data_IF_291433287393
#
_entry.id   IF_291433287393
#
_cell.length_a   1.000
_cell.length_b   1.000
_cell.length_c   1.000
_cell.angle_alpha   90.00
_cell.angle_beta   90.00
_cell.angle_gamma   90.00
#
_symmetry.space_group_name_H-M   'P 1'
#
loop_
_entity.id
_entity.type
_entity.pdbx_description
1 polymer ?
#
# COMPACT_ATOMS: atom_id res chain seq x y z
N UNK A 1 -13.95 -1.04 -21.78
CA UNK A 1 -12.77 -0.57 -20.59
C UNK A 1 -11.88 -0.71 -20.26
N UNK A 2 -11.15 -1.97 -19.69
CA UNK A 2 -10.12 -1.97 -19.69
C UNK A 2 -9.20 -2.88 -20.43
N UNK A 3 -9.92 -3.43 -21.77
CA UNK A 3 -8.93 -3.64 -23.15
C UNK A 3 -8.33 -5.01 -23.00
N UNK A 4 -8.22 -5.75 -21.32
CA UNK A 4 -8.06 -7.12 -21.64
C UNK A 4 -8.53 -8.03 -20.55
N UNK A 5 -9.08 -9.58 -20.77
CA UNK A 5 -9.52 -10.52 -19.85
C UNK A 5 -9.41 -10.25 -18.11
N UNK A 6 -10.84 -10.06 -17.71
CA UNK A 6 -10.64 -9.71 -16.32
C UNK A 6 -11.75 -10.58 -15.64
N UNK A 7 -10.93 -11.41 -14.13
CA UNK A 7 -11.97 -12.35 -13.47
C UNK A 7 -13.01 -11.57 -12.45
N UNK A 8 -14.31 -12.21 -12.79
CA UNK A 8 -15.74 -11.87 -12.11
C UNK A 8 -15.95 -12.79 -10.77
N UNK A 9 -15.94 -12.92 -9.83
CA UNK A 9 -16.51 -13.60 -8.95
C UNK A 9 -17.91 -12.99 -7.94
N UNK A 10 -18.99 -13.81 -8.08
CA UNK A 10 -20.61 -13.18 -7.54
C UNK A 10 -20.60 -14.15 -6.60
N UNK A 11 -20.48 -13.58 -5.06
CA UNK A 11 -20.88 -14.64 -4.01
C UNK A 11 -22.16 -14.02 -3.21
N UNK A 12 -22.68 -14.65 -2.77
CA UNK A 12 -23.76 -14.57 -1.48
C UNK A 12 -23.60 -13.89 -0.68
N UNK A 13 -24.01 -13.23 0.12
CA UNK A 13 -24.07 -12.39 1.49
C UNK A 13 -23.48 -13.52 2.37
N UNK A 14 -24.16 -14.69 2.71
CA UNK A 14 -23.48 -15.70 3.73
C UNK A 14 -22.34 -16.32 3.59
N UNK A 15 -21.68 -15.97 2.13
CA UNK A 15 -20.29 -16.39 2.09
C UNK A 15 -19.55 -15.45 2.21
N UNK A 16 -19.80 -14.34 2.41
CA UNK A 16 -19.16 -12.83 2.53
C UNK A 16 -19.23 -12.97 4.33
N UNK A 17 -19.85 -13.28 4.84
CA UNK A 17 -20.28 -12.98 6.61
C UNK A 17 -19.43 -13.72 6.99
N UNK A 18 -19.46 -15.25 6.76
CA UNK A 18 -18.74 -15.98 7.10
C UNK A 18 -16.54 -15.98 7.41
N UNK A 19 -16.37 -14.83 5.92
CA UNK A 19 -15.12 -14.59 6.26
C UNK A 19 -14.56 -13.22 7.24
N UNK A 20 -15.74 -12.65 7.98
CA UNK A 20 -15.08 -11.69 9.17
C UNK A 20 -14.07 -10.79 8.18
N UNK A 21 -13.77 -9.99 8.98
CA UNK A 21 -12.65 -8.50 8.58
C UNK A 21 -10.97 -9.68 9.02
N UNK A 22 -10.14 -9.08 8.89
CA UNK A 22 -9.08 -9.49 8.93
C UNK A 22 -7.67 -8.09 9.11
N UNK A 23 -6.58 -8.66 9.77
CA UNK A 23 -5.46 -7.77 9.66
C UNK A 23 -4.51 -8.30 8.66
N UNK A 24 -3.63 -6.84 8.63
CA UNK A 24 -2.77 -7.18 7.70
C UNK A 24 -1.13 -7.89 7.90
N UNK A 25 -0.77 -8.46 7.49
CA UNK A 25 0.40 -9.37 7.33
C UNK A 25 1.67 -8.37 8.15
N UNK A 26 2.57 -8.86 8.75
CA UNK A 26 3.99 -8.28 9.00
C UNK A 26 3.92 -7.31 9.91
N UNK A 27 5.14 -6.50 10.31
CA UNK A 27 5.21 -5.45 11.52
C UNK A 27 4.76 -4.60 11.04
N UNK A 28 3.68 -3.64 11.96
CA UNK A 28 2.88 -2.47 12.01
C UNK A 28 3.80 -1.39 12.54
N UNK A 29 3.80 -0.40 11.29
CA UNK A 29 4.98 0.59 11.66
C UNK A 29 4.54 1.69 12.25
N UNK A 30 3.25 1.73 12.23
CA UNK A 30 2.69 3.21 12.55
C UNK A 30 2.63 3.76 13.61
N UNK A 31 3.33 3.35 15.01
CA UNK A 31 3.58 3.58 16.23
C UNK A 31 5.13 4.14 16.03
N UNK A 32 6.07 4.31 15.27
CA UNK A 32 7.41 5.03 14.90
C UNK A 32 7.02 6.78 15.48
N UNK A 33 8.08 6.86 16.02
CA UNK A 33 7.98 8.72 16.48
C UNK A 33 8.71 8.86 15.41
N UNK A 34 8.22 9.66 14.45
CA UNK A 34 8.57 10.55 13.11
C UNK A 34 8.02 11.99 13.51
N UNK A 35 8.90 12.45 12.47
CA UNK A 35 8.75 13.90 12.22
C UNK A 35 8.10 14.26 10.83
N UNK A 36 7.51 14.83 10.69
CA UNK A 36 6.78 15.04 9.57
C UNK A 36 6.71 16.34 9.14
N UNK A 37 7.56 17.03 7.92
CA UNK A 37 7.45 18.51 8.12
C UNK A 37 6.98 19.49 6.81
N UNK A 38 6.71 17.86 5.52
CA UNK A 38 5.74 18.25 4.06
C UNK A 38 4.66 16.74 3.71
N UNK A 39 3.66 17.76 3.56
CA UNK A 39 2.65 16.59 3.12
C UNK A 39 1.88 16.97 1.66
N UNK A 40 2.69 17.81 0.96
CA UNK A 40 2.17 18.17 -0.10
C UNK A 40 2.14 16.98 -1.29
N UNK A 41 3.62 16.57 -1.61
CA UNK A 41 3.56 15.93 -2.34
C UNK A 41 4.74 14.73 -1.86
N UNK A 42 4.17 13.38 -2.63
CA UNK A 42 5.07 12.14 -2.14
C UNK A 42 6.81 12.39 -2.26
N UNK A 43 7.11 11.90 -1.27
CA UNK A 43 8.73 12.52 -1.06
C UNK A 43 9.63 11.16 -0.96
N UNK A 44 9.98 10.55 -2.41
CA UNK A 44 10.78 9.36 -2.34
C UNK A 44 12.35 9.79 -1.77
N UNK A 45 13.15 11.12 -1.92
CA UNK A 45 13.99 11.53 -1.01
C UNK A 45 14.67 11.02 0.13
N UNK A 46 13.08 10.69 1.00
CA UNK A 46 13.36 10.27 2.19
C UNK A 46 13.55 9.06 2.64
N UNK A 47 13.21 8.05 1.68
CA UNK A 47 13.19 7.07 2.17
C UNK A 47 15.07 6.26 2.25
N UNK A 48 15.16 5.70 3.30
CA UNK A 48 16.27 5.05 3.61
C UNK A 48 16.74 3.54 3.90
N UNK A 49 17.43 3.23 3.44
CA UNK A 49 17.93 1.83 3.77
C UNK A 49 19.24 1.19 4.29
N UNK A 50 20.04 0.28 5.09
CA UNK A 50 21.00 -0.40 5.05
C UNK A 50 21.20 -1.50 4.12
N UNK A 51 22.23 -0.87 3.02
CA UNK A 51 22.62 -1.74 1.85
C UNK A 51 23.80 -2.94 2.58
N UNK A 52 24.43 -2.73 3.61
CA UNK A 52 25.22 -4.07 4.28
C UNK A 52 24.48 -5.02 4.60
N UNK A 53 22.69 -5.06 5.20
CA UNK A 53 22.32 -6.20 5.51
C UNK A 53 20.82 -6.56 4.81
N UNK A 54 20.63 -7.94 4.03
CA UNK A 54 19.60 -8.11 2.96
C UNK A 54 18.77 -9.00 4.06
N UNK A 55 17.47 -8.68 4.33
CA UNK A 55 16.21 -8.83 4.94
C UNK A 55 15.12 -9.51 3.89
N UNK A 56 14.23 -10.52 4.39
CA UNK A 56 13.20 -10.73 3.76
C UNK A 56 11.78 -10.66 4.79
N UNK A 57 11.37 -9.14 4.74
CA UNK A 57 10.39 -8.80 5.43
C UNK A 57 9.30 -8.74 4.87
N UNK A 58 7.84 -8.13 5.84
CA UNK A 58 6.74 -7.64 5.52
C UNK A 58 6.47 -6.21 6.68
N UNK A 59 5.88 -5.66 5.91
CA UNK A 59 5.83 -4.66 6.88
C UNK A 59 4.22 -3.76 6.31
N UNK A 60 3.46 -3.02 7.38
CA UNK A 60 2.44 -2.68 6.71
C UNK A 60 2.05 -0.89 7.04
N UNK A 61 1.65 -0.61 6.73
CA UNK A 61 0.62 1.17 7.69
C UNK A 61 -0.81 1.63 7.08
N UNK A 62 -1.33 1.87 8.29
CA UNK A 62 -2.90 1.75 7.89
C UNK A 62 -3.19 3.45 7.57
N UNK A 63 -1.83 4.39 7.57
CA UNK A 63 -1.67 5.58 7.76
C UNK A 63 -1.68 6.49 6.37
N UNK A 64 -1.64 5.42 5.01
CA UNK A 64 -2.18 5.84 3.82
C UNK A 64 -3.34 6.61 3.48
N UNK A 65 -3.03 7.62 3.34
CA UNK A 65 -4.03 8.44 2.85
C UNK A 65 -3.47 9.64 1.63
N UNK A 66 -4.58 9.82 0.46
CA UNK A 66 -4.06 10.54 -0.39
C UNK A 66 -5.27 11.88 -1.02
N UNK A 67 -5.84 11.93 -2.11
CA UNK A 67 -7.01 12.57 -2.48
C UNK A 67 -7.17 12.37 -3.91
N UNK A 68 -8.72 11.84 -3.89
CA UNK A 68 -9.10 11.91 -5.33
C UNK A 68 -8.94 12.67 -6.38
N UNK A 69 -8.27 12.88 -7.48
CA UNK A 69 -7.76 13.84 -8.24
C UNK A 69 -8.86 14.65 -9.14
N UNK A 70 -10.07 13.97 -9.01
CA UNK A 70 -11.39 14.42 -9.93
C UNK A 70 -12.22 15.23 -8.47
N UNK A 71 -11.96 14.88 -7.25
CA UNK A 71 -13.23 15.57 -6.43
C UNK A 71 -12.52 16.16 -5.19
N UNK A 72 -11.28 16.03 -4.92
CA UNK A 72 -10.35 16.44 -3.55
C UNK A 72 -10.84 15.61 -2.69
N UNK A 73 -11.87 14.60 -2.51
CA UNK A 73 -12.07 14.12 -0.87
C UNK A 73 -10.78 13.15 -0.96
N UNK A 74 -10.71 13.03 0.60
CA UNK A 74 -9.85 11.91 1.04
C UNK A 74 -10.18 10.71 0.98
N UNK A 75 -9.19 10.24 0.17
CA UNK A 75 -8.95 8.69 0.38
C UNK A 75 -8.02 7.87 1.31
N UNK A 76 -8.73 6.90 2.01
CA UNK A 76 -7.99 6.14 2.63
C UNK A 76 -7.82 4.96 2.45
N UNK A 77 -6.49 4.03 2.67
CA UNK A 77 -5.69 3.28 2.84
C UNK A 77 -5.08 3.02 3.99
N UNK A 78 -4.36 1.34 3.71
CA UNK A 78 -3.85 0.21 4.57
C UNK A 78 -2.74 -0.04 3.27
N UNK A 79 -1.69 0.07 3.28
CA UNK A 79 -0.78 -0.40 2.15
C UNK A 79 0.48 -1.58 3.22
N UNK A 80 1.02 -2.49 2.50
CA UNK A 80 1.53 -3.72 2.78
C UNK A 80 2.80 -3.67 1.67
N UNK A 81 4.09 -3.68 2.20
CA UNK A 81 4.86 -3.84 1.78
C UNK A 81 6.23 -4.92 2.09
N UNK A 82 5.99 -6.20 1.19
CA UNK A 82 6.73 -7.50 1.09
C UNK A 82 7.97 -7.43 0.31
N UNK A 83 9.16 -7.71 0.53
CA UNK A 83 10.15 -7.88 -0.15
C UNK A 83 11.27 -8.10 0.75
N UNK A 84 12.60 -9.06 -0.13
CA UNK A 84 13.58 -9.78 -0.04
C UNK A 84 14.83 -8.34 -0.90
N UNK A 85 15.26 -7.36 0.23
CA UNK A 85 16.24 -6.92 -0.24
C UNK A 85 17.33 -6.28 0.79
N UNK A 86 18.04 -4.82 0.16
CA UNK A 86 18.68 -4.06 1.43
C UNK A 86 17.30 -3.87 2.61
N UNK A 87 17.58 -3.51 3.95
CA UNK A 87 17.01 -3.42 4.81
C UNK A 87 16.39 -1.90 5.10
N UNK A 88 14.98 -2.02 4.95
CA UNK A 88 14.59 -0.68 4.57
C UNK A 88 14.37 -0.26 5.93
N UNK A 89 14.57 1.43 6.53
CA UNK A 89 14.65 2.00 7.33
C UNK A 89 12.51 1.95 7.50
N UNK A 90 12.17 1.65 8.47
CA UNK A 90 11.09 1.55 8.98
C UNK A 90 10.12 3.10 9.32
N UNK A 91 11.24 3.73 9.82
CA UNK A 91 10.93 4.86 10.36
C UNK A 91 10.87 6.29 8.74
N UNK A 92 11.81 5.98 8.10
CA UNK A 92 11.53 6.82 6.47
C UNK A 92 10.45 6.22 5.98
N UNK A 93 10.46 5.14 6.01
CA UNK A 93 9.05 4.69 5.26
C UNK A 93 7.30 5.16 5.61
N UNK A 94 7.38 5.06 6.81
CA UNK A 94 6.30 5.94 7.66
C UNK A 94 6.18 7.42 7.20
N UNK A 95 7.69 8.04 6.97
CA UNK A 95 7.40 9.74 6.76
C UNK A 95 7.38 9.72 5.40
N UNK A 96 7.50 8.72 4.73
CA UNK A 96 7.39 8.75 3.07
C UNK A 96 5.32 8.03 3.34
N UNK A 97 5.11 7.41 3.38
CA UNK A 97 3.77 7.02 3.66
C UNK A 97 3.12 8.28 4.10
N UNK A 98 3.61 8.59 5.19
CA UNK A 98 2.89 9.96 5.27
C UNK A 98 2.47 11.16 4.29
N UNK A 99 4.00 11.72 3.61
CA UNK A 99 3.81 12.16 2.75
C UNK A 99 3.33 12.48 1.40
N UNK A 100 2.17 11.57 1.28
CA UNK A 100 0.83 11.17 0.10
C UNK A 100 -0.11 12.05 0.73
N UNK A 101 -0.58 13.10 2.21
CA UNK A 101 -1.48 12.79 2.66
C UNK A 101 -2.25 14.02 2.12
N UNK A 102 -1.71 15.07 0.90
CA UNK A 102 -2.31 16.20 0.75
C UNK A 102 -1.90 15.73 -0.93
N UNK A 103 -1.38 14.75 -1.35
CA UNK A 103 -1.60 14.02 -2.78
C UNK A 103 -2.45 13.98 -3.74
N UNK A 104 -2.47 14.37 -4.71
CA UNK A 104 -4.13 14.49 -5.48
C UNK A 104 -3.38 13.27 -6.67
N UNK A 105 -3.75 11.84 -6.62
CA UNK A 105 -3.58 10.76 -7.44
C UNK A 105 -4.91 9.39 -7.08
N UNK A 106 -4.98 9.01 -8.46
CA UNK A 106 -6.07 7.52 -8.49
C UNK A 106 -4.69 6.32 -7.48
N UNK A 107 -5.93 5.61 -6.91
CA UNK A 107 -5.40 4.25 -5.77
C UNK A 107 -4.60 3.75 -6.75
N UNK A 108 -4.46 3.24 -7.96
CA UNK A 108 -3.82 2.50 -8.69
C UNK A 108 -2.21 3.23 -8.78
N UNK A 109 -2.56 4.24 -9.13
CA UNK A 109 -0.82 5.29 -9.62
C UNK A 109 -0.60 5.89 -7.93
N UNK A 110 -0.91 5.20 -6.82
CA UNK A 110 -0.38 5.70 -5.47
C UNK A 110 0.41 4.66 -5.71
N UNK A 111 -0.18 3.24 -5.40
CA UNK A 111 0.74 2.20 -5.43
C UNK A 111 1.67 1.55 -6.36
N UNK A 112 1.36 2.00 -7.32
CA UNK A 112 2.77 2.06 -8.29
C UNK A 112 3.71 3.17 -8.09
N UNK A 113 3.64 4.23 -7.72
CA UNK A 113 4.84 4.95 -7.16
C UNK A 113 5.22 4.51 -6.25
N UNK A 114 4.64 3.95 -5.02
CA UNK A 114 5.34 3.51 -4.16
C UNK A 114 6.19 2.40 -4.87
N UNK A 115 5.66 1.39 -4.95
CA UNK A 115 6.61 0.57 -5.59
C UNK A 115 8.09 0.56 -6.41
N UNK A 116 8.03 1.81 -7.37
CA UNK A 116 8.69 2.06 -8.24
C UNK A 116 10.37 3.06 -7.65
N UNK A 117 9.57 3.51 -6.39
CA UNK A 117 10.58 4.41 -6.01
C UNK A 117 10.86 3.17 -4.68
N UNK A 118 10.24 2.23 -4.05
CA UNK A 118 10.94 1.16 -3.16
C UNK A 118 11.95 0.25 -4.51
N UNK A 119 11.43 0.25 -5.29
CA UNK A 119 12.21 -1.01 -6.29
C UNK A 119 13.52 -0.15 -6.51
N UNK A 120 13.52 1.42 -7.17
CA UNK A 120 14.58 1.90 -7.25
C UNK A 120 15.52 2.19 -6.31
N UNK A 121 15.25 2.36 -4.71
CA UNK A 121 15.67 2.27 -3.29
C UNK A 121 16.57 0.80 -3.41
N UNK A 122 15.25 0.08 -3.18
CA UNK A 122 16.06 -1.61 -2.76
C UNK A 122 16.50 -2.16 -3.46
N UNK A 123 16.27 -2.46 -4.87
CA UNK A 123 17.01 -2.82 -6.08
C UNK A 123 16.85 -4.82 -5.40
N UNK A 124 15.36 -5.02 -5.01
CA UNK A 124 14.78 -6.46 -4.12
C UNK A 124 15.10 -7.30 -5.41
N UNK A 125 15.47 -8.26 -4.65
CA UNK A 125 15.13 -9.70 -5.61
C UNK A 125 13.74 -9.92 -5.60
N UNK A 126 13.31 -9.75 -4.41
CA UNK A 126 11.45 -9.70 -4.86
C UNK A 126 10.63 -8.36 -4.00
N UNK A 127 9.61 -7.46 -4.86
CA UNK A 127 9.00 -6.72 -4.25
C UNK A 127 7.54 -6.96 -4.57
N UNK A 128 6.66 -6.97 -3.49
CA UNK A 128 5.31 -6.65 -3.63
C UNK A 128 5.04 -5.56 -2.81
N UNK A 129 3.79 -4.94 -3.13
CA UNK A 129 3.09 -3.66 -2.77
C UNK A 129 2.08 -3.76 -3.32
N UNK A 130 0.91 -3.93 -2.14
CA UNK A 130 -0.86 -4.00 -2.19
C UNK A 130 -1.43 -2.81 -1.32
N UNK A 131 -2.06 -2.16 -1.72
CA UNK A 131 -3.11 -1.48 -0.70
C UNK A 131 -4.39 -1.90 -0.38
N UNK A 132 -5.40 -1.70 0.52
CA UNK A 132 -6.63 -1.83 0.50
C UNK A 132 -6.92 -0.48 0.82
N UNK A 133 -8.17 0.50 0.34
CA UNK A 133 -8.51 1.39 0.70
C UNK A 133 -9.93 1.02 0.82
N UNK A 134 -10.67 2.63 1.53
CA UNK A 134 -12.02 2.03 1.70
C UNK A 134 -12.66 2.71 0.52
N UNK A 135 -13.96 2.12 0.94
CA UNK A 135 -14.92 2.17 -0.67
C UNK A 135 -15.50 3.49 -0.68
N UNK A 136 -15.85 3.91 -2.40
CA UNK A 136 -16.68 5.15 -2.63
C UNK A 136 -17.46 4.43 -3.23
N UNK A 137 -18.70 4.89 -3.34
CA UNK A 137 -20.11 4.49 -3.81
C UNK A 137 -20.67 2.91 -3.68
N UNK A 138 -19.78 2.39 -2.88
CA UNK A 138 -19.97 0.80 -3.15
C UNK A 138 -18.87 -0.08 -3.09
N UNK A 139 -18.20 0.67 -4.25
CA UNK A 139 -16.76 0.27 -4.24
C UNK A 139 -15.37 0.14 -3.73
N UNK A 140 -15.09 -1.11 -3.45
CA UNK A 140 -13.47 -0.35 -3.02
C UNK A 140 -12.14 -0.80 -4.46
N UNK A 141 -11.37 -0.51 -3.71
CA UNK A 141 -10.06 -1.04 -4.76
C UNK A 141 -9.05 -1.19 -3.99
N UNK A 142 -8.20 -2.07 -4.59
CA UNK A 142 -7.38 -2.87 -3.87
C UNK A 142 -6.03 -3.05 -4.77
N UNK A 143 -5.46 -2.26 -5.36
CA UNK A 143 -4.25 -2.41 -5.69
C UNK A 143 -3.03 -2.72 -5.26
N UNK A 144 -2.36 -4.09 -6.64
CA UNK A 144 -1.33 -4.39 -6.18
C UNK A 144 -0.04 -4.60 -7.14
N UNK A 145 0.76 -4.23 -7.03
CA UNK A 145 2.09 -4.40 -7.77
C UNK A 145 3.13 -4.98 -7.00
N UNK A 146 3.75 -6.30 -8.25
CA UNK A 146 4.41 -7.36 -7.85
C UNK A 146 5.68 -7.19 -8.85
N UNK A 147 6.69 -7.95 -8.39
CA UNK A 147 8.24 -8.49 -9.12
C UNK A 147 7.94 -9.68 -9.56
N UNK A 148 7.13 -10.54 -8.61
CA UNK A 148 6.44 -12.18 -9.06
C UNK A 148 4.71 -12.20 -9.09
N UNK A 149 4.55 -13.14 -9.88
CA UNK A 149 3.21 -13.44 -9.58
C UNK A 149 2.76 -14.11 -8.66
N UNK A 150 1.75 -12.90 -7.77
CA UNK A 150 1.55 -13.42 -6.62
C UNK A 150 -0.07 -13.63 -6.69
N UNK A 151 -0.69 -14.10 -5.73
CA UNK A 151 -1.89 -14.48 -5.34
C UNK A 151 -2.07 -13.78 -3.67
N UNK A 152 -2.94 -12.96 -3.78
CA UNK A 152 -3.41 -12.27 -2.49
C UNK A 152 -4.63 -12.63 -2.39
N UNK A 153 -5.08 -12.89 -0.94
CA UNK A 153 -6.17 -12.95 -0.45
C UNK A 153 -6.87 -11.79 -0.35
N UNK A 154 -8.27 -11.69 -0.86
CA UNK A 154 -9.56 -10.83 -0.90
C UNK A 154 -10.31 -10.46 0.16
N UNK A 155 -9.37 -10.91 1.11
CA UNK A 155 -10.11 -10.23 2.65
C UNK A 155 -10.69 -8.88 3.16
N UNK A 156 -11.43 -8.41 3.76
CA UNK A 156 -11.53 -6.91 3.87
C UNK A 156 -10.64 -6.99 5.26
N UNK A 157 -10.23 -5.64 5.03
CA UNK A 157 -9.80 -4.91 6.52
C UNK A 157 -11.26 -4.11 7.22
N UNK A 158 -10.62 -3.70 8.64
CA UNK A 158 -11.80 -2.99 9.59
C UNK A 158 -12.44 -1.82 8.71
N UNK A 159 -11.82 -1.03 8.23
CA UNK A 159 -12.39 0.29 7.62
C UNK A 159 -13.24 0.25 6.07
N UNK A 160 -13.03 -0.69 5.42
CA UNK A 160 -13.67 -1.44 4.19
C UNK A 160 -14.99 -1.67 3.57
#
# INVERSE_FOLDING_TARGET
AAGKPVGVRIRSLQEVESEGVVALPGVCIDELDISVSNYEHPRPELLRCDDSRIVEESVHSHLLKSNCPVTSQPDWGSVVVEYRGAALDHASLLEYIVSFRQHSDFHEQCVERIFLDLQRLLKPEKLTVYARYVRRGGLDINPYRSTETVQLPNHRLVRQ
#
